data_IF_245974003671
#
_entry.id   IF_245974003671
#
_cell.length_a   1.000
_cell.length_b   1.000
_cell.length_c   1.000
_cell.angle_alpha   90.00
_cell.angle_beta   90.00
_cell.angle_gamma   90.00
#
_symmetry.space_group_name_H-M   'P 1'
#
loop_
_entity.id
_entity.type
_entity.pdbx_description
1 polymer ?
#
# COMPACT_ATOMS: atom_id res chain seq x y z
N UNK A 1 15.72 -25.06 -16.51
CA UNK A 1 15.15 -24.17 -15.09
C UNK A 1 14.18 -22.75 -14.89
N UNK A 2 13.11 -23.07 -14.34
CA UNK A 2 11.84 -22.14 -14.76
C UNK A 2 12.19 -21.22 -13.94
N UNK A 3 12.13 -20.23 -14.51
CA UNK A 3 12.50 -18.77 -14.23
C UNK A 3 10.58 -18.20 -13.82
N UNK A 4 10.56 -18.77 -12.87
CA UNK A 4 8.80 -18.64 -12.28
C UNK A 4 9.45 -17.51 -11.57
N UNK A 5 9.65 -15.82 -12.18
CA UNK A 5 9.60 -14.76 -11.96
C UNK A 5 8.78 -15.11 -10.65
N UNK A 6 9.44 -14.47 -9.52
CA UNK A 6 8.64 -14.14 -8.44
C UNK A 6 7.63 -13.58 -8.83
N UNK A 7 6.30 -13.20 -9.29
CA UNK A 7 5.50 -11.98 -9.53
C UNK A 7 5.54 -11.60 -8.14
N UNK A 8 5.65 -10.24 -8.17
CA UNK A 8 5.69 -9.28 -7.43
C UNK A 8 4.09 -9.55 -6.92
N UNK A 9 4.08 -9.46 -5.67
CA UNK A 9 2.59 -9.63 -5.17
C UNK A 9 2.20 -8.39 -5.63
N UNK A 10 0.89 -8.23 -6.17
CA UNK A 10 0.11 -7.28 -6.74
C UNK A 10 0.52 -5.90 -6.26
N UNK A 11 1.43 -5.08 -6.82
CA UNK A 11 1.24 -3.39 -5.79
C UNK A 11 -0.57 -3.08 -5.51
N UNK A 12 -0.72 -2.53 -4.90
CA UNK A 12 -2.00 -2.08 -4.08
C UNK A 12 -2.38 -0.90 -4.91
N UNK A 13 -1.86 0.06 -5.19
CA UNK A 13 -1.95 1.08 -5.67
C UNK A 13 -0.40 2.04 -5.89
N UNK A 14 -0.30 3.11 -5.92
CA UNK A 14 0.68 4.00 -5.84
C UNK A 14 0.73 5.00 -4.20
N UNK A 15 2.03 5.17 -3.46
CA UNK A 15 2.28 6.20 -2.56
C UNK A 15 1.89 7.30 -3.18
N UNK A 16 1.24 7.82 -2.00
CA UNK A 16 0.84 9.80 -2.25
C UNK A 16 2.01 10.42 -1.14
N UNK A 17 2.41 11.44 -2.05
CA UNK A 17 3.23 12.52 -1.20
C UNK A 17 3.14 14.03 -1.20
N UNK A 18 2.59 14.63 -0.01
CA UNK A 18 2.13 15.57 -0.20
C UNK A 18 3.14 16.47 0.19
N UNK A 19 3.36 17.87 -0.36
CA UNK A 19 4.54 18.46 0.44
C UNK A 19 3.80 19.37 1.20
N UNK A 20 4.18 19.97 2.42
CA UNK A 20 3.76 20.78 3.73
C UNK A 20 4.40 22.29 2.97
N UNK A 21 3.73 23.59 3.79
CA UNK A 21 4.06 24.70 3.45
C UNK A 21 5.77 25.19 3.62
N UNK A 22 5.86 23.98 4.72
CA UNK A 22 7.44 23.98 4.55
C UNK A 22 8.79 23.57 3.66
N UNK A 23 7.60 22.58 2.28
CA UNK A 23 8.68 21.84 1.70
C UNK A 23 9.14 20.62 2.32
N UNK A 24 8.97 20.02 3.36
CA UNK A 24 9.09 19.01 3.90
C UNK A 24 8.03 17.61 3.41
N UNK A 25 8.34 16.81 2.74
CA UNK A 25 7.36 15.41 2.34
C UNK A 25 6.88 14.49 3.18
N UNK A 26 5.18 14.57 2.76
CA UNK A 26 4.37 14.12 3.84
C UNK A 26 4.30 12.81 3.18
N UNK A 27 4.22 11.46 3.10
CA UNK A 27 3.69 10.15 2.72
C UNK A 27 2.08 10.40 3.37
N UNK A 28 1.13 9.98 2.50
CA UNK A 28 -0.23 9.78 2.57
C UNK A 28 -0.76 8.98 3.04
N UNK A 29 -0.47 8.03 3.94
CA UNK A 29 -0.17 6.74 4.23
C UNK A 29 -1.69 5.91 4.58
N UNK A 30 -2.87 4.99 3.88
CA UNK A 30 -4.12 4.39 4.72
C UNK A 30 -4.39 4.54 5.97
N UNK A 31 -5.22 5.13 6.85
CA UNK A 31 -5.13 5.32 7.85
C UNK A 31 -5.94 3.72 8.67
N UNK A 32 -6.04 2.83 7.97
CA UNK A 32 -6.71 1.39 8.19
C UNK A 32 -5.57 0.53 7.38
N UNK A 33 -5.33 -1.14 8.02
CA UNK A 33 -4.73 -2.12 7.42
C UNK A 33 -5.49 -2.21 6.39
N UNK A 34 -5.16 -3.33 5.44
CA UNK A 34 -5.44 -4.09 4.04
C UNK A 34 -7.16 -4.47 4.35
N UNK A 35 -7.17 -5.05 5.30
CA UNK A 35 -8.42 -5.83 5.71
C UNK A 35 -9.52 -4.60 5.93
N UNK A 36 -9.11 -3.82 6.60
CA UNK A 36 -9.55 -2.33 6.97
C UNK A 36 -10.32 -3.03 8.65
N UNK A 37 -9.49 -3.76 9.29
CA UNK A 37 -9.64 -4.75 10.57
C UNK A 37 -9.27 -3.29 11.71
N UNK A 38 -8.21 -3.32 11.29
CA UNK A 38 -7.23 -2.04 12.58
C UNK A 38 -7.19 -0.81 11.42
N UNK A 39 -6.87 0.35 12.80
CA UNK A 39 -6.81 1.62 12.52
C UNK A 39 -5.17 1.35 12.92
N UNK A 40 -4.10 1.70 11.91
CA UNK A 40 -2.77 2.38 11.81
C UNK A 40 -2.27 3.08 12.79
N UNK A 41 -3.04 4.01 13.31
CA UNK A 41 -2.69 5.08 14.18
C UNK A 41 -2.45 4.42 15.39
N UNK A 42 -3.52 3.76 15.85
CA UNK A 42 -3.77 2.77 17.27
C UNK A 42 -2.87 1.48 17.42
N UNK A 43 -3.00 0.40 16.39
CA UNK A 43 -3.14 -0.68 16.37
C UNK A 43 -1.06 -0.92 16.29
N UNK A 44 -0.49 -0.17 15.70
CA UNK A 44 1.04 0.13 15.82
C UNK A 44 1.25 -0.72 14.46
N UNK A 45 1.82 0.08 13.60
CA UNK A 45 2.19 -0.43 12.51
C UNK A 45 3.69 -0.05 12.07
N UNK A 46 4.39 -0.80 11.08
CA UNK A 46 5.95 -0.52 10.86
C UNK A 46 5.75 -0.32 9.03
N UNK A 47 6.02 0.55 8.72
CA UNK A 47 6.33 1.90 6.96
C UNK A 47 7.62 0.96 6.81
N UNK A 48 7.90 0.53 5.53
CA UNK A 48 8.85 0.06 5.30
C UNK A 48 8.98 0.56 3.83
N UNK A 49 9.89 2.27 3.79
CA UNK A 49 10.32 2.21 2.20
C UNK A 49 11.05 1.79 1.52
N UNK A 50 11.19 1.33 0.57
CA UNK A 50 12.65 0.31 0.03
C UNK A 50 12.84 0.11 -1.46
N UNK A 51 13.26 0.62 -2.25
CA UNK A 51 13.60 0.64 -3.81
C UNK A 51 12.23 1.04 -4.24
N UNK A 52 11.84 2.36 -4.19
CA UNK A 52 10.68 2.80 -4.28
C UNK A 52 9.40 2.30 -4.58
N UNK A 53 9.17 1.11 -3.62
CA UNK A 53 8.22 0.32 -3.34
C UNK A 53 8.05 0.91 -1.32
N UNK A 54 7.05 1.44 -1.10
CA UNK A 54 6.32 1.20 0.38
C UNK A 54 5.61 0.07 0.85
N UNK A 55 6.18 -0.66 1.88
CA UNK A 55 5.32 -1.15 2.39
C UNK A 55 4.54 -1.10 3.86
N UNK A 56 3.32 -1.09 3.82
CA UNK A 56 2.90 -0.70 5.23
C UNK A 56 2.46 -1.71 6.26
N UNK A 57 3.10 -2.23 7.00
CA UNK A 57 2.78 -3.54 7.95
C UNK A 57 2.12 -3.55 8.79
N UNK A 58 0.80 -3.79 9.04
CA UNK A 58 0.00 -4.01 10.74
C UNK A 58 0.06 -5.24 11.38
N UNK A 59 0.86 -4.79 12.60
CA UNK A 59 1.35 -5.83 13.32
C UNK A 59 0.52 -6.25 13.84
N UNK A 60 -0.37 -6.20 14.24
CA UNK A 60 -1.84 -6.84 14.83
C UNK A 60 -2.08 -7.65 13.75
N UNK A 61 -2.44 -7.76 12.29
CA UNK A 61 -2.47 -8.69 11.34
C UNK A 61 -1.31 -9.18 10.63
N UNK A 62 -0.36 -9.36 11.35
CA UNK A 62 1.03 -9.99 10.84
C UNK A 62 0.76 -11.55 11.81
N UNK A 63 -0.03 -11.18 13.01
CA UNK A 63 0.03 -12.22 14.37
C UNK A 63 -0.91 -13.42 13.18
N UNK A 64 -2.01 -13.05 12.32
CA UNK A 64 -3.05 -13.82 11.53
C UNK A 64 -2.67 -14.31 10.09
N UNK A 65 -1.28 -13.86 10.07
CA UNK A 65 -0.70 -14.33 8.73
C UNK A 65 -1.72 -14.02 7.61
N UNK A 66 -2.49 -12.84 7.64
CA UNK A 66 -3.41 -12.68 6.73
C UNK A 66 -2.69 -11.67 5.88
N UNK A 67 -3.03 -11.51 4.43
CA UNK A 67 -2.25 -10.17 4.04
C UNK A 67 -2.68 -8.85 4.84
N UNK A 68 -1.17 -8.52 5.00
CA UNK A 68 -1.46 -7.34 6.65
C UNK A 68 -0.99 -5.90 5.78
N UNK A 69 -0.01 -6.75 4.72
CA UNK A 69 1.16 -5.21 3.88
C UNK A 69 0.21 -4.79 2.98
N UNK A 70 0.09 -3.16 3.02
CA UNK A 70 -0.24 -2.36 1.84
C UNK A 70 1.20 -2.27 1.33
N UNK A 71 0.64 -3.12 -0.42
CA UNK A 71 2.58 -2.78 -1.18
C UNK A 71 2.14 -1.45 -1.98
N UNK A 72 2.97 -0.25 -1.90
CA UNK A 72 2.72 0.63 -2.64
C UNK A 72 3.85 1.37 -3.29
N UNK A 73 3.46 2.01 -4.30
CA UNK A 73 4.79 2.03 -5.55
C UNK A 73 5.04 3.95 -5.18
N UNK A 74 6.06 4.14 -4.77
CA UNK A 74 7.04 5.11 -4.53
C UNK A 74 8.04 5.23 -5.21
N UNK A 75 7.48 6.68 -6.17
CA UNK A 75 8.13 6.98 -7.06
C UNK A 75 9.04 8.57 -6.47
N UNK A 76 8.65 8.87 -5.40
CA UNK A 76 9.74 10.04 -4.85
C UNK A 76 10.60 9.20 -3.53
N UNK A 77 11.26 10.37 -3.40
CA UNK A 77 12.37 9.69 -2.17
C UNK A 77 11.80 9.23 -0.49
N UNK A 78 12.32 9.11 0.24
CA UNK A 78 11.28 8.43 1.67
C UNK A 78 11.12 9.60 2.48
N UNK A 79 10.15 9.55 2.35
CA UNK A 79 9.10 11.07 3.05
C UNK A 79 9.96 11.70 4.59
N UNK A 80 10.05 12.54 5.10
CA UNK A 80 10.01 13.22 5.81
C UNK A 80 8.77 12.65 7.48
N UNK A 81 8.14 12.86 6.87
CA UNK A 81 6.65 12.83 7.99
C UNK A 81 5.41 11.45 7.06
N UNK A 82 5.05 10.87 7.72
CA UNK A 82 3.62 10.03 7.39
C UNK A 82 2.43 10.75 8.05
N UNK A 83 1.57 10.63 7.43
CA UNK A 83 0.33 11.38 7.80
C UNK A 83 -1.15 10.06 7.07
N UNK A 84 -1.86 10.13 7.98
CA UNK A 84 -3.26 9.05 8.16
C UNK A 84 -4.17 9.50 8.00
N UNK A 85 -4.87 8.68 6.69
CA UNK A 85 -5.68 9.65 5.95
C UNK A 85 -6.78 8.38 5.86
N UNK A 86 -8.10 8.51 6.14
CA UNK A 86 -9.37 7.16 5.91
C UNK A 86 -9.92 7.28 4.25
N UNK A 87 -9.44 8.47 3.24
CA UNK A 87 -9.65 8.75 1.77
C UNK A 87 -8.87 8.02 1.30
N UNK A 88 -7.56 8.36 1.64
CA UNK A 88 -6.78 7.22 1.06
C UNK A 88 -6.99 5.60 1.15
N UNK A 89 -6.90 5.28 2.46
CA UNK A 89 -7.94 3.84 2.45
C UNK A 89 -8.73 3.51 1.73
N UNK A 90 -10.01 4.36 1.55
CA UNK A 90 -11.00 4.12 0.43
C UNK A 90 -10.66 4.15 -1.01
N UNK A 91 -9.79 4.79 -1.70
CA UNK A 91 -9.00 5.20 -2.61
C UNK A 91 -8.01 3.46 -3.07
N UNK A 92 -7.42 3.43 -2.28
CA UNK A 92 -6.67 1.90 -2.72
C UNK A 92 -7.37 0.91 -2.16
N UNK A 93 -8.47 0.52 -1.41
CA UNK A 93 -9.59 -0.81 -1.13
C UNK A 93 -10.62 -0.42 -2.92
N UNK A 94 -10.61 0.80 -3.45
CA UNK A 94 -11.93 0.48 -4.87
C UNK A 94 -10.89 0.37 -5.85
N UNK A 95 -9.34 1.06 -5.96
CA UNK A 95 -8.32 0.80 -6.41
C UNK A 95 -8.02 -1.18 -6.82
N UNK A 96 -7.61 -1.60 -5.60
CA UNK A 96 -8.26 -3.15 -5.22
C UNK A 96 -8.59 -3.90 -5.58
N UNK A 97 -9.93 -3.40 -5.61
CA UNK A 97 -11.19 -3.93 -6.08
C UNK A 97 -11.34 -4.38 -7.44
N UNK A 98 -11.05 -2.37 -8.22
CA UNK A 98 -11.51 -2.52 -9.39
C UNK A 98 -9.99 -3.35 -10.36
N UNK A 99 -9.03 -3.76 -9.80
CA UNK A 99 -7.92 -4.22 -10.47
C UNK A 99 -8.48 -5.89 -10.36
N UNK A 100 -9.24 -6.61 -9.05
CA UNK A 100 -9.42 -7.90 -9.41
C UNK A 100 -10.62 -8.40 -10.02
N UNK A 101 -11.59 -6.99 -10.56
CA UNK A 101 -12.79 -7.25 -11.45
C UNK A 101 -12.24 -7.04 -13.17
N UNK A 102 -10.94 -6.73 -13.17
CA UNK A 102 -10.33 -6.78 -14.52
C UNK A 102 -10.34 -8.42 -14.75
N UNK A 103 -10.75 -9.24 -15.29
CA UNK A 103 -10.82 -10.50 -15.77
C UNK A 103 -9.25 -10.53 -16.89
N UNK A 104 -8.10 -11.15 -16.24
CA UNK A 104 -7.03 -11.24 -17.23
C UNK A 104 -7.58 -12.41 -18.09
N UNK A 105 -8.30 -11.87 -19.12
CA UNK A 105 -9.12 -12.62 -20.57
C UNK A 105 -9.71 -12.09 -20.71
N UNK A 106 -9.17 -11.59 -22.26
CA UNK A 106 -10.21 -10.96 -23.58
C UNK A 106 -8.78 -10.78 -24.35
N UNK A 107 -8.51 -12.16 -24.84
CA UNK A 107 -7.49 -12.56 -26.03
C UNK A 107 -7.86 -13.66 -26.75
N UNK A 108 -8.74 -13.32 -27.95
CA UNK A 108 -8.92 -14.09 -29.25
C UNK A 108 -10.63 -14.39 -29.21
N UNK A 109 -10.64 -15.16 -30.44
CA UNK A 109 -10.12 -15.57 -31.89
C UNK A 109 -9.59 -14.03 -32.99
#
# INVERSE_FOLDING_TARGET
>A
MDRQLLKPSPMDGQLTHRYDSTGRSVAILPARCKLGRHTLGYSQFRPIVHDGEAHISCLACATDNADHSWRLTATAPPPDSAELSEERYFELVLHRTQRALIPAGSHGP
#
